data_IF_024245802068
#
_entry.id   IF_024245802068
#
_cell.length_a   1.000
_cell.length_b   1.000
_cell.length_c   1.000
_cell.angle_alpha   90.00
_cell.angle_beta   90.00
_cell.angle_gamma   90.00
#
_symmetry.space_group_name_H-M   'P 1'
#
loop_
_entity.id
_entity.type
_entity.pdbx_description
1 polymer ?
#
# COMPACT_ATOMS: atom_id res chain seq x y z
N UNK A 1 23.67 -8.24 5.87
CA UNK A 1 22.92 -6.78 5.53
C UNK A 1 21.92 -6.75 6.31
N UNK A 2 21.87 -5.67 7.25
CA UNK A 2 20.13 -5.81 7.63
C UNK A 2 19.77 -4.45 6.99
N UNK A 3 18.49 -4.66 6.21
CA UNK A 3 17.62 -3.77 5.65
C UNK A 3 16.83 -2.96 6.77
N UNK A 4 16.61 -2.16 6.33
CA UNK A 4 15.83 -0.71 6.99
C UNK A 4 14.99 -0.14 6.65
N UNK A 5 13.68 -0.16 6.20
CA UNK A 5 12.61 0.06 5.89
C UNK A 5 12.19 1.45 6.42
N UNK A 6 12.81 2.62 7.26
CA UNK A 6 12.76 3.65 7.67
C UNK A 6 13.36 4.60 6.85
N UNK A 7 14.82 3.58 6.30
CA UNK A 7 15.67 4.35 5.14
C UNK A 7 15.12 4.34 4.18
N UNK A 8 15.06 3.10 3.56
CA UNK A 8 13.88 2.55 2.47
C UNK A 8 13.16 3.83 1.83
N UNK A 9 12.01 3.84 3.00
CA UNK A 9 10.81 4.81 3.00
C UNK A 9 11.05 6.11 2.82
N UNK A 10 12.96 6.55 3.27
CA UNK A 10 13.33 8.08 3.40
C UNK A 10 13.54 8.48 1.86
N UNK A 11 14.48 7.53 1.44
CA UNK A 11 14.69 7.62 -0.42
C UNK A 11 13.67 7.49 -0.98
N UNK A 12 12.53 6.59 -0.84
CA UNK A 12 11.58 6.59 -1.91
C UNK A 12 11.06 8.22 -1.73
N UNK A 13 10.27 8.39 -0.73
CA UNK A 13 9.56 9.61 -0.75
C UNK A 13 10.35 10.90 -1.04
N UNK A 14 11.73 10.86 -0.81
CA UNK A 14 12.45 12.14 -1.22
C UNK A 14 12.55 11.67 -2.77
N UNK A 15 12.29 10.54 -3.39
CA UNK A 15 12.51 10.64 -4.80
C UNK A 15 11.25 11.34 -5.70
N UNK A 16 9.83 10.82 -5.09
CA UNK A 16 8.90 10.79 -5.00
C UNK A 16 8.35 12.41 -5.10
N UNK A 17 9.34 13.15 -4.05
CA UNK A 17 9.07 14.83 -3.99
C UNK A 17 9.72 15.53 -5.15
N UNK A 18 10.82 14.71 -5.35
CA UNK A 18 12.26 15.19 -6.44
C UNK A 18 11.03 15.52 -8.21
N UNK A 19 10.40 14.35 -8.20
CA UNK A 19 9.91 13.82 -9.87
C UNK A 19 8.17 14.34 -9.55
N UNK A 20 7.72 14.12 -8.54
CA UNK A 20 6.18 15.04 -8.42
C UNK A 20 5.54 15.56 -7.55
N UNK A 21 6.31 16.14 -7.06
CA UNK A 21 6.18 17.70 -5.79
C UNK A 21 5.21 17.61 -5.33
N UNK A 22 4.28 18.73 -6.04
CA UNK A 22 3.18 19.37 -5.29
C UNK A 22 1.78 18.52 -5.51
N UNK A 23 2.17 17.15 -6.16
CA UNK A 23 0.95 16.20 -7.05
C UNK A 23 0.92 14.96 -6.26
N UNK A 24 1.78 14.96 -5.18
CA UNK A 24 1.72 13.91 -4.46
C UNK A 24 0.44 14.26 -3.32
N UNK A 25 -0.42 13.44 -3.27
CA UNK A 25 -1.61 13.42 -2.45
C UNK A 25 -1.54 12.89 -1.38
N UNK A 26 -0.65 11.11 -1.68
CA UNK A 26 -0.48 10.44 -0.22
C UNK A 26 0.44 9.50 -0.55
N UNK A 27 1.56 9.87 0.27
CA UNK A 27 2.65 8.65 0.25
C UNK A 27 2.22 7.54 1.83
N UNK A 28 2.10 5.85 1.59
CA UNK A 28 1.93 5.06 2.56
C UNK A 28 2.74 3.47 2.53
N UNK A 29 2.58 2.94 3.54
CA UNK A 29 3.26 1.52 3.22
C UNK A 29 2.27 0.71 3.85
N UNK A 30 2.34 -0.24 3.43
CA UNK A 30 1.24 -1.20 3.59
C UNK A 30 1.92 -2.70 4.10
N UNK A 31 0.64 -4.00 4.17
CA UNK A 31 1.72 -5.17 4.44
C UNK A 31 2.36 -5.10 5.48
N UNK A 32 3.38 -5.95 5.94
CA UNK A 32 3.93 -6.72 7.09
C UNK A 32 4.65 -5.22 7.37
N UNK A 33 5.25 -5.02 6.46
CA UNK A 33 5.96 -3.79 7.06
C UNK A 33 5.50 -2.44 7.76
N UNK A 34 4.61 -2.31 7.38
CA UNK A 34 3.14 -1.33 8.01
C UNK A 34 2.50 -2.00 9.07
N UNK A 35 2.43 -3.23 9.13
CA UNK A 35 2.03 -3.79 10.42
C UNK A 35 3.09 -4.18 11.73
N UNK A 36 4.19 -3.86 11.25
CA UNK A 36 5.52 -4.08 12.18
C UNK A 36 5.44 -5.70 12.65
N UNK A 37 5.47 -6.41 11.11
CA UNK A 37 5.23 -7.57 11.29
C UNK A 37 6.31 -8.44 10.24
N UNK A 38 7.02 -7.78 9.58
CA UNK A 38 8.05 -8.11 8.22
C UNK A 38 9.18 -8.49 8.61
N UNK A 39 9.43 -10.15 8.27
CA UNK A 39 10.64 -10.67 7.99
C UNK A 39 11.79 -10.28 6.51
N UNK A 40 12.79 -11.07 6.62
CA UNK A 40 13.60 -10.48 5.68
C UNK A 40 12.93 -11.07 4.21
N UNK A 41 12.10 -11.78 4.41
CA UNK A 41 11.22 -12.03 2.86
C UNK A 41 10.08 -11.29 2.36
N UNK A 42 9.97 -10.38 3.40
CA UNK A 42 8.91 -9.32 3.31
C UNK A 42 8.86 -8.24 1.73
N UNK A 43 8.16 -8.26 1.29
CA UNK A 43 8.44 -7.65 -0.19
C UNK A 43 7.72 -5.89 0.53
N UNK A 44 8.12 -4.91 0.17
CA UNK A 44 7.95 -3.64 0.55
C UNK A 44 6.55 -3.13 -0.42
N UNK A 45 5.41 -3.03 0.33
CA UNK A 45 4.14 -2.68 -0.26
C UNK A 45 4.54 -0.97 0.07
N UNK A 46 5.33 -0.16 -1.13
CA UNK A 46 4.48 1.43 -0.82
C UNK A 46 3.63 1.74 -1.77
N UNK A 47 2.87 2.87 -1.40
CA UNK A 47 2.20 3.26 -2.16
C UNK A 47 1.63 4.63 -2.13
N UNK A 48 2.34 5.20 -3.40
CA UNK A 48 1.82 6.58 -3.81
C UNK A 48 0.67 7.09 -4.54
N UNK A 49 -0.16 7.71 -4.20
CA UNK A 49 -1.32 8.91 -4.83
C UNK A 49 -0.90 10.29 -5.19
N UNK A 50 -1.27 10.23 -6.52
CA UNK A 50 -1.06 11.56 -7.33
C UNK A 50 -2.45 12.34 -7.47
N UNK A 51 -2.04 13.44 -7.41
CA UNK A 51 -3.57 14.20 -8.07
C UNK A 51 -4.18 13.17 -9.02
N UNK A 52 -3.38 13.20 -10.44
CA UNK A 52 -3.75 11.80 -11.49
C UNK A 52 -2.22 11.81 -11.97
N UNK A 53 -3.17 10.45 -12.99
CA UNK A 53 -1.61 9.16 -12.74
C UNK A 53 -1.65 9.23 -14.60
N UNK A 54 -0.66 9.63 -15.46
CA UNK A 54 -0.74 9.28 -16.71
C UNK A 54 0.05 8.34 -17.23
N UNK A 55 0.25 7.60 -18.05
CA UNK A 55 1.20 6.78 -18.71
C UNK A 55 2.75 7.12 -18.26
N UNK A 56 2.84 8.75 -19.12
CA UNK A 56 4.63 9.36 -18.24
C UNK A 56 4.44 9.22 -17.05
N UNK A 57 3.63 9.45 -16.28
CA UNK A 57 3.84 9.01 -14.08
C UNK A 57 4.18 7.70 -14.22
N UNK A 58 3.66 6.70 -14.48
CA UNK A 58 3.65 5.17 -14.28
C UNK A 58 5.19 5.17 -14.99
N UNK A 59 5.60 5.61 -15.92
CA UNK A 59 7.11 5.23 -16.44
C UNK A 59 8.08 5.73 -15.42
N UNK A 60 7.87 7.07 -14.97
CA UNK A 60 8.80 7.47 -14.35
C UNK A 60 8.51 7.26 -12.77
N UNK A 61 7.87 6.55 -12.20
CA UNK A 61 7.60 5.58 -11.26
C UNK A 61 7.91 4.51 -11.48
N UNK A 62 8.55 4.18 -11.99
CA UNK A 62 9.07 2.38 -12.63
C UNK A 62 10.52 3.01 -12.63
N UNK A 63 10.89 3.64 -13.37
CA UNK A 63 12.45 4.47 -13.42
C UNK A 63 12.99 4.80 -11.90
N UNK A 64 12.08 5.60 -11.30
CA UNK A 64 12.42 5.80 -9.89
C UNK A 64 12.32 5.04 -8.99
N UNK A 65 11.32 3.64 -9.31
CA UNK A 65 12.22 2.27 -8.47
C UNK A 65 13.16 1.37 -8.99
N UNK A 66 13.58 1.65 -10.00
CA UNK A 66 14.97 1.07 -10.47
C UNK A 66 16.26 1.73 -9.78
N UNK A 67 15.83 2.83 -9.63
CA UNK A 67 17.48 3.73 -8.99
C UNK A 67 17.67 3.81 -7.17
N UNK A 68 16.30 2.55 -6.93
CA UNK A 68 16.47 2.59 -5.20
C UNK A 68 17.18 1.21 -5.29
N UNK A 69 17.77 1.28 -3.82
CA UNK A 69 18.31 -0.14 -3.33
C UNK A 69 17.11 -0.84 -3.31
N UNK A 70 17.00 -2.59 -3.35
CA UNK A 70 16.34 -3.59 -3.05
C UNK A 70 15.32 -3.63 -4.19
N UNK A 71 15.16 -3.42 -5.59
CA UNK A 71 13.98 -2.96 -5.85
C UNK A 71 13.67 -4.45 -6.70
N UNK A 72 14.01 -5.30 -5.95
CA UNK A 72 13.28 -6.61 -6.16
C UNK A 72 12.45 -7.16 -5.26
N UNK A 73 12.71 -6.47 -3.85
CA UNK A 73 11.38 -6.03 -2.80
C UNK A 73 10.04 -5.29 -2.99
N UNK A 74 10.88 -4.22 -4.14
CA UNK A 74 9.86 -3.09 -3.57
C UNK A 74 8.41 -3.98 -4.71
N UNK A 75 7.38 -3.52 -3.97
CA UNK A 75 6.25 -4.10 -4.62
C UNK A 75 4.77 -2.73 -4.49
N UNK A 76 4.10 -3.13 -3.97
CA UNK A 76 2.61 -1.58 -3.95
C UNK A 76 2.58 -1.21 -5.17
N UNK A 77 2.13 0.11 -5.57
CA UNK A 77 1.29 0.80 -6.69
C UNK A 77 1.25 2.15 -6.44
N UNK A 78 1.21 2.72 -7.74
CA UNK A 78 0.93 4.02 -7.56
C UNK A 78 -0.38 4.29 -8.66
N UNK A 79 -1.13 5.05 -7.98
CA UNK A 79 -2.61 5.21 -8.18
C UNK A 79 -2.57 6.97 -8.58
N UNK A 80 -3.92 7.44 -8.98
CA UNK A 80 -4.75 8.86 -8.96
C UNK A 80 -5.59 8.48 -8.18
N UNK A 81 -5.68 10.19 -7.33
CA UNK A 81 -6.91 10.13 -6.03
C UNK A 81 -8.36 9.73 -6.55
N UNK A 82 -8.49 9.96 -8.16
CA UNK A 82 -10.11 9.64 -7.97
C UNK A 82 -10.27 8.32 -8.33
N UNK A 83 -9.40 7.85 -9.05
CA UNK A 83 -8.99 6.07 -9.39
C UNK A 83 -9.27 5.64 -8.14
N UNK A 84 -8.77 5.92 -6.77
CA UNK A 84 -9.02 5.21 -5.47
C UNK A 84 -9.96 5.36 -4.87
N UNK A 85 -10.74 6.64 -5.02
CA UNK A 85 -11.98 6.85 -4.38
C UNK A 85 -13.36 6.43 -4.93
N UNK A 86 -12.73 5.53 -6.27
CA UNK A 86 -13.94 4.78 -7.23
C UNK A 86 -13.49 3.56 -6.81
N UNK A 87 -12.96 3.08 -5.74
CA UNK A 87 -12.50 1.61 -5.81
C UNK A 87 -13.82 0.94 -5.03
N UNK A 88 -14.05 0.20 -5.01
CA UNK A 88 -15.06 -0.84 -4.61
C UNK A 88 -15.19 -0.48 -2.81
N UNK A 89 -16.27 -0.34 -1.83
CA UNK A 89 -15.88 0.48 -0.51
C UNK A 89 -15.60 -0.13 0.50
N UNK A 90 -15.68 -1.45 0.67
CA UNK A 90 -15.07 -2.68 1.02
C UNK A 90 -13.48 -2.48 0.80
N UNK A 91 -12.66 -2.33 -0.25
CA UNK A 91 -11.20 -2.44 -0.76
C UNK A 91 -11.35 -0.93 -0.26
N UNK A 92 -11.50 -0.08 -0.22
CA UNK A 92 -11.23 1.90 0.16
C UNK A 92 -10.91 1.42 1.79
N UNK A 93 -11.89 0.79 2.45
CA UNK A 93 -11.63 0.53 4.07
C UNK A 93 -10.61 -0.09 4.04
N UNK A 94 -10.03 -1.35 3.54
CA UNK A 94 -9.32 -2.23 3.63
C UNK A 94 -7.50 -1.07 3.30
N UNK A 95 -7.70 -0.46 2.52
CA UNK A 95 -6.96 0.28 1.99
C UNK A 95 -6.66 1.51 3.14
N UNK A 96 -7.41 2.05 3.49
CA UNK A 96 -7.88 3.00 4.46
C UNK A 96 -6.92 2.52 5.84
N UNK A 97 -7.59 0.96 6.19
CA UNK A 97 -7.13 0.33 7.57
C UNK A 97 -5.74 0.02 7.87
N UNK A 98 -5.23 -0.90 6.15
CA UNK A 98 -3.58 -1.37 6.54
C UNK A 98 -3.04 -0.32 5.93
N UNK A 99 -3.15 0.75 5.82
CA UNK A 99 -2.01 1.95 5.65
C UNK A 99 -1.53 2.46 6.19
N UNK A 100 -0.02 2.39 6.73
CA UNK A 100 0.71 3.35 7.33
C UNK A 100 1.03 4.42 6.45
N UNK A 101 0.37 5.88 7.23
CA UNK A 101 0.44 6.70 6.22
C UNK A 101 2.20 7.35 6.46
N UNK A 102 2.49 8.15 5.50
CA UNK A 102 4.21 8.70 5.62
C UNK A 102 4.15 9.82 5.41
N UNK A 103 3.14 10.11 3.86
CA UNK A 103 2.72 11.79 3.74
C UNK A 103 1.32 11.78 3.63
N UNK A 104 0.83 12.49 3.91
CA UNK A 104 -0.32 13.07 3.87
C UNK A 104 -1.47 12.46 4.37
N UNK A 105 -2.42 12.35 4.78
CA UNK A 105 -3.77 11.81 5.83
C UNK A 105 -4.92 11.27 4.64
N UNK A 106 -5.30 9.82 5.39
CA UNK A 106 -6.22 9.34 4.59
C UNK A 106 -7.89 9.30 5.26
N UNK A 107 -7.89 10.27 6.20
CA UNK A 107 -8.31 10.81 7.01
C UNK A 107 -10.56 11.18 6.32
N UNK A 108 -9.87 11.91 5.21
CA UNK A 108 -10.67 11.87 4.23
C UNK A 108 -11.50 10.96 3.60
N UNK A 109 -10.49 9.19 3.36
CA UNK A 109 -11.71 8.28 3.03
C UNK A 109 -12.68 7.61 4.18
N UNK A 110 -12.85 8.99 5.07
CA UNK A 110 -14.08 8.37 5.88
C UNK A 110 -15.31 8.45 5.62
N UNK A 111 -15.89 9.29 4.91
CA UNK A 111 -16.63 10.08 4.05
C UNK A 111 -17.15 9.03 2.83
N UNK A 112 -16.37 8.21 2.43
CA UNK A 112 -16.79 7.43 1.16
C UNK A 112 -17.28 5.83 1.66
N UNK A 113 -17.36 5.46 2.77
CA UNK A 113 -18.07 4.13 3.31
C UNK A 113 -18.24 4.61 4.31
N UNK A 114 -19.84 3.49 4.34
CA UNK A 114 -20.67 3.69 5.68
C UNK A 114 -20.34 2.12 6.38
N UNK A 115 -20.78 2.22 7.38
CA UNK A 115 -21.04 1.03 8.48
C UNK A 115 -21.34 -0.11 7.49
N UNK A 116 -22.17 -0.42 7.02
CA UNK A 116 -22.32 -1.26 6.45
C UNK A 116 -20.99 -2.16 5.33
N UNK A 117 -20.46 -0.80 4.95
CA UNK A 117 -18.93 -1.36 3.90
C UNK A 117 -18.10 -1.90 5.09
N UNK A 118 -17.68 -1.31 6.23
CA UNK A 118 -16.65 -1.52 6.92
C UNK A 118 -17.40 -2.98 7.48
N UNK A 119 -18.57 -3.20 7.80
CA UNK A 119 -19.00 -4.85 8.32
C UNK A 119 -19.12 -5.67 7.13
N UNK A 120 -19.04 -5.68 5.56
CA UNK A 120 -18.68 -6.16 4.76
C UNK A 120 -17.04 -6.53 4.15
N UNK A 121 -16.22 -5.48 4.87
CA UNK A 121 -14.66 -5.81 4.91
C UNK A 121 -14.27 -6.70 6.03
N UNK A 122 -15.12 -6.34 7.02
CA UNK A 122 -14.68 -7.40 8.19
C UNK A 122 -14.95 -8.74 7.72
N UNK A 123 -15.98 -8.91 7.29
CA UNK A 123 -16.74 -10.48 6.89
C UNK A 123 -15.79 -11.01 5.60
N UNK A 124 -15.15 -10.19 4.73
CA UNK A 124 -14.24 -10.54 3.63
C UNK A 124 -12.96 -11.35 4.39
N UNK A 125 -12.81 -9.93 5.34
CA UNK A 125 -11.29 -10.39 6.12
C UNK A 125 -10.86 -11.78 6.65
N UNK A 126 -12.20 -11.95 7.27
CA UNK A 126 -12.73 -13.27 8.55
C UNK A 126 -12.66 -14.30 7.36
N UNK A 127 -13.57 -13.93 6.04
CA UNK A 127 -13.08 -15.59 5.31
C UNK A 127 -12.08 -15.51 4.75
N UNK A 128 -11.12 -15.06 4.26
CA UNK A 128 -10.34 -14.69 4.03
C UNK A 128 -8.93 -15.74 5.22
N UNK A 129 -9.40 -15.13 6.20
CA UNK A 129 -8.48 -15.98 7.41
C UNK A 129 -8.42 -17.41 7.51
N UNK A 130 -9.92 -17.87 7.65
CA UNK A 130 -10.25 -18.74 7.43
C UNK A 130 -9.89 -19.97 7.01
N UNK A 131 -9.92 -19.19 5.23
CA UNK A 131 -9.62 -20.00 4.05
C UNK A 131 -8.09 -20.83 4.42
N UNK A 132 -7.46 -19.21 4.77
CA UNK A 132 -6.01 -19.56 4.80
C UNK A 132 -5.40 -20.40 6.07
N UNK A 133 -6.14 -20.39 7.27
CA UNK A 133 -5.68 -21.40 8.30
C UNK A 133 -6.01 -23.04 7.49
N UNK A 134 -7.47 -22.99 6.96
CA UNK A 134 -8.13 -24.33 6.79
C UNK A 134 -6.53 -25.02 5.61
N UNK A 135 -6.52 -24.45 4.73
CA UNK A 135 -5.49 -24.50 3.64
C UNK A 135 -3.61 -24.66 4.40
N UNK A 136 -3.76 -24.01 5.21
CA UNK A 136 -2.34 -24.54 6.31
C UNK A 136 -2.68 -25.85 7.08
N UNK A 137 -3.57 -25.98 7.40
CA UNK A 137 -4.28 -27.74 8.42
C UNK A 137 -3.88 -28.56 7.10
N UNK A 138 -4.60 -28.30 6.36
CA UNK A 138 -4.99 -29.75 4.97
C UNK A 138 -3.53 -29.57 4.28
N UNK A 139 -2.87 -28.74 3.46
CA UNK A 139 -1.86 -28.94 2.17
C UNK A 139 -0.33 -29.01 3.51
N UNK A 140 -0.72 -27.73 4.34
CA UNK A 140 1.13 -27.59 4.18
C UNK A 140 1.49 -28.44 5.80
N UNK A 141 0.69 -28.62 6.74
CA UNK A 141 0.26 -29.34 8.38
C UNK A 141 1.28 -28.65 9.00
N UNK A 142 1.25 -27.64 9.21
CA UNK A 142 1.72 -26.41 9.51
C UNK A 142 0.96 -25.58 10.65
#
# INVERSE_FOLDING_TARGET
MNFDINLWMKEYSSELRKKFGNRIWFVGLQGSYGRNEATEQSDIDAVVILDKVTLEDIKAYSALLDRLPYREKACGFISGKQELLNWEKSDLFQFYYDTLPIIGSLNSLKEYFTAADVRRAIRIGACNIYHGCMHNMVHEKS
#
